data_IF_455655046795
#
_entry.id   IF_455655046795
#
_cell.length_a   1.000
_cell.length_b   1.000
_cell.length_c   1.000
_cell.angle_alpha   90.00
_cell.angle_beta   90.00
_cell.angle_gamma   90.00
#
_symmetry.space_group_name_H-M   'P 1'
#
loop_
_entity.id
_entity.type
_entity.pdbx_description
1 polymer ?
#
# COMPACT_ATOMS: atom_id res chain seq x y z
N UNK A 1 -47.88 -6.20 70.56
CA UNK A 1 -47.30 -4.61 70.41
C UNK A 1 -45.82 -4.70 70.44
N UNK A 2 -45.30 -4.90 69.20
CA UNK A 2 -43.87 -4.72 69.08
C UNK A 2 -43.94 -3.01 69.63
N UNK A 3 -42.62 -3.30 69.86
CA UNK A 3 -42.29 -1.80 70.60
C UNK A 3 -41.27 -0.36 69.47
N UNK A 4 -42.24 0.62 69.45
CA UNK A 4 -41.49 1.21 68.45
C UNK A 4 -40.35 1.45 68.21
N UNK A 5 -39.43 1.14 68.46
CA UNK A 5 -38.15 1.66 68.85
C UNK A 5 -37.06 0.21 68.35
N UNK A 6 -37.73 -0.36 68.52
CA UNK A 6 -37.61 -1.89 67.80
C UNK A 6 -37.42 -1.75 66.29
N UNK A 7 -38.99 -1.56 65.49
CA UNK A 7 -39.18 -1.19 64.25
C UNK A 7 -38.05 -0.06 63.79
N UNK A 8 -37.56 0.72 64.16
CA UNK A 8 -36.77 1.89 63.94
C UNK A 8 -35.51 1.46 63.69
N UNK A 9 -34.72 1.05 64.61
CA UNK A 9 -33.46 0.05 64.68
C UNK A 9 -33.66 -1.03 63.55
N UNK A 10 -34.98 -1.32 63.49
CA UNK A 10 -34.70 -2.80 61.73
C UNK A 10 -34.32 -1.67 60.84
N UNK A 11 -35.33 -0.44 60.14
CA UNK A 11 -35.06 0.13 59.40
C UNK A 11 -33.52 1.02 59.21
N UNK A 12 -33.50 0.75 60.36
CA UNK A 12 -31.82 2.17 60.58
C UNK A 12 -30.77 0.73 59.90
N UNK A 13 -30.84 -0.44 60.52
CA UNK A 13 -29.76 -1.26 59.73
C UNK A 13 -29.84 -1.50 58.54
N UNK A 14 -31.34 -1.72 58.14
CA UNK A 14 -31.20 -2.14 56.67
C UNK A 14 -31.12 -1.13 55.83
N UNK A 15 -31.25 0.03 56.20
CA UNK A 15 -30.34 1.51 55.30
C UNK A 15 -28.87 1.27 55.11
N UNK A 16 -27.98 0.65 56.48
CA UNK A 16 -26.76 1.00 56.56
C UNK A 16 -26.48 -0.17 55.70
N UNK A 17 -27.04 -1.30 56.08
CA UNK A 17 -26.40 -2.48 55.19
C UNK A 17 -26.87 -2.28 53.49
N UNK A 18 -27.61 -1.58 53.21
CA UNK A 18 -28.23 -1.30 51.76
C UNK A 18 -26.88 -0.44 51.28
N UNK A 19 -26.60 0.85 52.09
CA UNK A 19 -25.75 1.55 51.94
C UNK A 19 -23.81 0.99 51.72
N UNK A 20 -23.72 0.38 52.86
CA UNK A 20 -22.64 -0.92 52.53
C UNK A 20 -22.16 -1.64 51.37
N UNK A 21 -23.83 -2.41 50.89
CA UNK A 21 -23.41 -3.06 49.77
C UNK A 21 -23.41 -2.43 48.78
N UNK A 22 -24.24 -1.38 48.41
CA UNK A 22 -23.51 -0.15 47.27
C UNK A 22 -22.47 0.19 46.99
N UNK A 23 -21.58 0.84 48.57
CA UNK A 23 -20.20 0.87 48.23
C UNK A 23 -18.81 -0.08 47.65
N UNK A 24 -19.86 -1.40 48.38
CA UNK A 24 -18.87 -2.50 47.94
C UNK A 24 -19.21 -3.05 46.35
N UNK A 25 -20.36 -2.66 45.96
CA UNK A 25 -20.45 -2.77 44.56
C UNK A 25 -19.76 -1.78 43.52
N UNK A 26 -19.79 -0.50 44.47
CA UNK A 26 -19.16 0.96 43.71
C UNK A 26 -17.59 0.53 43.24
N UNK A 27 -16.68 -0.20 44.72
CA UNK A 27 -15.76 -0.16 44.60
C UNK A 27 -15.49 -1.28 43.70
N UNK A 28 -16.02 -2.22 43.77
CA UNK A 28 -16.45 -3.50 42.40
C UNK A 28 -16.67 -3.39 41.33
N UNK A 29 -16.64 -1.71 40.74
CA UNK A 29 -16.70 -1.56 39.22
C UNK A 29 -15.59 -1.52 38.90
N UNK A 30 -14.73 -0.29 40.19
CA UNK A 30 -13.54 -0.18 39.61
C UNK A 30 -12.41 -0.85 38.53
N UNK A 31 -12.02 -2.36 39.57
CA UNK A 31 -11.13 -3.03 38.65
C UNK A 31 -12.09 -3.54 37.71
N UNK A 32 -12.83 -3.69 37.49
CA UNK A 32 -14.03 -4.29 36.46
C UNK A 32 -13.68 -3.32 35.06
N UNK A 33 -13.75 -1.95 35.21
CA UNK A 33 -13.33 -1.07 34.76
C UNK A 33 -11.87 -0.94 33.62
N UNK A 34 -10.70 -1.11 34.70
CA UNK A 34 -9.86 -1.11 34.63
C UNK A 34 -9.47 -2.06 33.95
N UNK A 35 -9.83 -3.17 34.03
CA UNK A 35 -9.69 -4.63 33.10
C UNK A 35 -10.02 -4.74 31.65
N UNK A 36 -11.54 -3.91 31.91
CA UNK A 36 -11.99 -3.77 30.61
C UNK A 36 -11.08 -3.27 29.76
N UNK A 37 -10.76 -1.69 30.31
CA UNK A 37 -9.25 -0.63 29.74
C UNK A 37 -8.48 -1.62 28.94
N UNK A 38 -8.18 -2.43 29.94
CA UNK A 38 -6.55 -3.17 29.95
C UNK A 38 -6.78 -3.71 28.73
N UNK A 39 -7.90 -4.78 28.59
CA UNK A 39 -8.23 -5.60 27.54
C UNK A 39 -8.23 -4.76 26.14
N UNK A 40 -8.85 -4.07 26.03
CA UNK A 40 -9.51 -3.12 24.83
C UNK A 40 -7.72 -2.26 24.32
N UNK A 41 -7.00 -1.64 25.34
CA UNK A 41 -6.00 -1.77 25.02
C UNK A 41 -4.35 -2.28 24.37
N UNK A 42 -4.76 -3.46 24.74
CA UNK A 42 -4.01 -4.39 24.29
C UNK A 42 -4.75 -5.14 22.87
N UNK A 43 -5.73 -5.28 22.84
CA UNK A 43 -6.14 -5.27 21.72
C UNK A 43 -5.86 -4.77 20.22
N UNK A 44 -6.46 -3.11 20.43
CA UNK A 44 -5.72 -2.61 19.62
C UNK A 44 -4.53 -1.85 19.21
N UNK A 45 -3.29 -2.55 20.55
CA UNK A 45 -2.21 -2.73 20.32
C UNK A 45 -1.73 -3.77 19.27
N UNK A 46 -2.14 -4.97 19.67
CA UNK A 46 -2.09 -6.13 18.92
C UNK A 46 -2.98 -6.12 17.62
N UNK A 47 -4.13 -5.22 16.99
CA UNK A 47 -4.18 -5.12 15.85
C UNK A 47 -3.27 -4.07 15.18
N UNK A 48 -2.91 -2.99 16.21
CA UNK A 48 -1.59 -1.76 15.40
C UNK A 48 -0.41 -2.55 15.30
N UNK A 49 0.00 -3.37 15.87
CA UNK A 49 1.08 -4.29 15.44
C UNK A 49 0.86 -5.44 14.08
N UNK A 50 -0.13 -5.69 13.96
CA UNK A 50 -0.32 -6.31 13.00
C UNK A 50 -0.74 -5.84 11.21
N UNK A 51 -0.94 -4.50 11.29
CA UNK A 51 -1.43 -3.53 10.55
C UNK A 51 0.10 -2.90 9.93
N UNK A 52 0.77 -2.82 11.20
CA UNK A 52 1.93 -2.36 10.54
C UNK A 52 3.44 -3.56 10.16
N UNK A 53 3.02 -4.40 10.56
CA UNK A 53 3.42 -5.98 9.73
C UNK A 53 2.86 -5.97 8.21
N UNK A 54 1.70 -5.84 8.16
CA UNK A 54 1.21 -5.97 6.94
C UNK A 54 2.10 -4.47 6.18
N UNK A 55 1.60 -3.29 6.55
CA UNK A 55 2.46 -2.57 5.88
C UNK A 55 3.58 -2.51 5.54
N UNK A 56 4.73 -2.87 6.41
CA UNK A 56 6.28 -3.59 5.71
C UNK A 56 6.03 -4.53 4.73
N UNK A 57 5.58 -5.36 4.64
CA UNK A 57 5.45 -6.58 4.21
C UNK A 57 4.83 -5.97 2.82
N UNK A 58 3.87 -5.09 2.37
CA UNK A 58 3.04 -4.42 1.54
C UNK A 58 4.47 -3.62 1.21
N UNK A 59 5.33 -2.67 1.82
CA UNK A 59 6.52 -1.86 1.25
C UNK A 59 7.22 -2.30 0.72
N UNK A 60 7.99 -3.76 1.12
CA UNK A 60 8.56 -4.24 0.49
C UNK A 60 8.57 -5.03 -0.89
N UNK A 61 7.00 -6.23 -1.00
CA UNK A 61 6.65 -6.30 -2.05
C UNK A 61 6.24 -5.38 -3.37
N UNK A 62 5.76 -3.84 -2.80
CA UNK A 62 5.81 -3.54 -3.83
C UNK A 62 7.84 -2.12 -3.70
N UNK A 63 8.47 -1.96 -3.59
CA UNK A 63 9.48 -2.03 -3.47
C UNK A 63 10.29 -3.25 -4.25
N UNK A 64 9.95 -3.87 -4.01
CA UNK A 64 10.15 -5.16 -5.44
C UNK A 64 10.00 -5.50 -6.71
N UNK A 65 8.58 -5.13 -6.83
CA UNK A 65 7.61 -4.81 -7.88
C UNK A 65 8.51 -3.65 -8.62
N UNK A 66 8.48 -2.69 -8.02
CA UNK A 66 9.55 -1.68 -9.00
C UNK A 66 9.95 -2.17 -9.19
N UNK A 67 11.43 -2.23 -8.36
CA UNK A 67 12.83 -2.89 -8.77
C UNK A 67 12.44 -4.21 -10.14
N UNK A 68 11.62 -4.95 -10.19
CA UNK A 68 11.62 -5.32 -10.68
C UNK A 68 10.99 -4.85 -12.31
N UNK A 69 10.09 -3.47 -12.13
CA UNK A 69 9.87 -2.87 -13.51
C UNK A 69 10.97 -1.93 -13.82
N UNK A 70 11.55 -1.53 -13.02
CA UNK A 70 12.57 -0.52 -13.23
C UNK A 70 14.33 -1.40 -14.14
N UNK A 71 14.15 -2.76 -13.36
CA UNK A 71 15.13 -3.74 -14.08
C UNK A 71 14.11 -4.56 -15.18
N UNK A 72 13.18 -4.32 -15.46
CA UNK A 72 12.70 -4.86 -16.69
C UNK A 72 12.77 -3.42 -18.23
N UNK A 73 13.16 -3.42 -18.64
CA UNK A 73 13.62 -2.49 -19.98
C UNK A 73 12.02 -2.76 -20.32
N UNK A 74 11.68 -1.58 -20.76
CA UNK A 74 10.59 -1.60 -20.89
C UNK A 74 10.81 -1.84 -22.68
N UNK A 75 10.82 -3.20 -23.11
CA UNK A 75 10.78 -3.57 -24.26
C UNK A 75 10.34 -3.18 -25.48
N UNK A 76 10.34 -2.13 -26.59
CA UNK A 76 9.52 -2.31 -27.37
C UNK A 76 10.35 -2.98 -28.58
N UNK A 77 8.78 -3.36 -28.98
CA UNK A 77 9.09 -4.25 -30.38
C UNK A 77 8.77 -3.46 -31.53
N UNK A 78 10.37 -3.39 -32.71
CA UNK A 78 9.77 -2.26 -33.72
C UNK A 78 9.90 -3.23 -34.97
N UNK A 79 8.63 -3.58 -35.78
CA UNK A 79 9.13 -4.00 -37.17
C UNK A 79 9.06 -2.47 -37.91
N UNK A 80 11.01 -2.83 -38.53
CA UNK A 80 11.66 -1.86 -39.39
C UNK A 80 11.51 -2.54 -40.79
N UNK A 81 10.47 -1.65 -41.89
CA UNK A 81 10.68 -2.32 -43.54
C UNK A 81 10.34 -4.05 -43.58
N UNK A 82 10.01 -4.99 -42.58
CA UNK A 82 9.70 -5.91 -42.38
C UNK A 82 10.99 -6.58 -41.06
N UNK A 83 11.72 -5.93 -40.67
CA UNK A 83 12.95 -6.34 -39.85
C UNK A 83 12.11 -6.40 -38.25
N UNK A 84 12.26 -7.06 -37.25
CA UNK A 84 11.98 -6.81 -35.89
C UNK A 84 13.15 -6.82 -35.57
N UNK A 85 12.77 -5.62 -34.44
CA UNK A 85 13.93 -5.17 -33.68
C UNK A 85 13.61 -5.11 -32.04
N UNK A 86 14.07 -5.07 -30.89
CA UNK A 86 13.96 -5.09 -29.67
C UNK A 86 14.68 -4.06 -28.96
N UNK A 87 14.05 -3.43 -28.39
CA UNK A 87 14.96 -2.12 -27.38
C UNK A 87 14.13 -1.70 -26.45
N UNK A 88 14.75 -1.21 -25.40
CA UNK A 88 14.20 -0.58 -24.76
C UNK A 88 13.39 0.87 -25.14
N UNK A 89 12.36 1.20 -24.20
CA UNK A 89 12.00 2.65 -24.38
C UNK A 89 12.71 3.88 -24.34
N UNK A 90 13.82 3.36 -22.93
CA UNK A 90 14.13 4.51 -22.52
C UNK A 90 15.33 4.80 -23.63
N UNK A 91 16.07 3.92 -24.22
CA UNK A 91 16.52 3.90 -25.43
C UNK A 91 16.48 4.44 -26.88
N UNK A 92 15.08 4.85 -27.32
CA UNK A 92 14.40 5.32 -28.01
C UNK A 92 14.11 6.62 -27.45
N UNK A 93 13.93 7.27 -26.32
CA UNK A 93 13.29 8.36 -26.19
C UNK A 93 14.41 8.97 -24.95
N UNK A 94 15.94 8.63 -25.24
CA UNK A 94 17.51 9.28 -25.11
C UNK A 94 17.45 10.53 -25.46
N UNK A 95 17.19 10.46 -27.13
CA UNK A 95 17.23 11.94 -27.44
C UNK A 95 15.84 12.52 -27.25
N UNK A 96 16.05 13.63 -26.55
CA UNK A 96 14.63 14.17 -26.35
C UNK A 96 14.71 14.99 -27.62
N UNK A 97 12.94 15.55 -27.97
CA UNK A 97 12.67 16.14 -29.40
C UNK A 97 12.82 15.34 -30.89
N UNK A 98 13.50 14.02 -30.63
CA UNK A 98 13.89 13.02 -32.00
C UNK A 98 12.48 12.65 -32.33
N UNK A 99 12.28 11.88 -33.47
CA UNK A 99 11.19 11.38 -34.22
C UNK A 99 10.94 10.21 -33.06
N UNK A 100 11.34 9.42 -32.17
CA UNK A 100 10.84 8.35 -31.25
C UNK A 100 10.71 9.54 -30.03
N UNK A 101 11.29 10.42 -29.61
CA UNK A 101 10.49 11.09 -28.55
C UNK A 101 9.06 11.70 -29.06
N UNK A 102 8.56 12.63 -30.09
CA UNK A 102 7.58 12.47 -30.75
C UNK A 102 6.42 12.00 -30.82
N UNK A 103 6.96 10.52 -31.56
CA UNK A 103 5.81 9.13 -31.49
C UNK A 103 5.54 8.89 -30.82
N UNK A 104 6.50 8.10 -29.32
CA UNK A 104 6.02 8.01 -28.12
C UNK A 104 4.86 8.60 -27.41
N UNK A 105 5.62 9.91 -27.11
CA UNK A 105 5.34 10.72 -26.09
C UNK A 105 4.09 11.41 -26.29
N UNK A 106 3.23 11.05 -27.70
CA UNK A 106 1.99 11.62 -28.51
C UNK A 106 1.25 10.99 -28.46
N UNK A 107 1.31 9.64 -27.71
CA UNK A 107 0.35 8.60 -27.13
C UNK A 107 -0.09 8.47 -29.18
N UNK A 108 -0.45 8.98 -30.09
CA UNK A 108 -1.04 8.93 -31.18
C UNK A 108 -0.39 7.20 -32.09
N UNK A 109 1.12 6.53 -31.98
CA UNK A 109 1.25 5.53 -32.13
C UNK A 109 0.75 4.22 -31.64
N UNK A 110 0.11 3.55 -32.90
CA UNK A 110 -0.44 2.19 -31.36
C UNK A 110 0.44 1.66 -32.12
N UNK A 111 0.79 0.13 -31.50
CA UNK A 111 1.31 -1.05 -31.80
C UNK A 111 0.64 -2.09 -33.31
N UNK A 112 1.22 -2.37 -34.18
CA UNK A 112 0.31 -3.38 -34.67
C UNK A 112 0.43 -4.85 -34.53
N UNK A 113 -0.68 -5.01 -33.56
CA UNK A 113 -0.40 -6.58 -32.67
C UNK A 113 0.54 -6.38 -31.71
N UNK A 114 2.16 -6.82 -31.36
CA UNK A 114 3.21 -6.93 -30.57
C UNK A 114 3.97 -6.02 -30.91
N UNK A 115 3.41 -5.50 -32.30
CA UNK A 115 5.72 -4.40 -32.75
C UNK A 115 5.00 -3.15 -33.62
N UNK A 116 5.84 -2.27 -33.09
CA UNK A 116 5.25 -0.57 -33.82
C UNK A 116 6.16 -0.76 -35.36
N UNK A 117 4.95 -0.88 -36.80
CA UNK A 117 5.62 -0.48 -37.67
C UNK A 117 6.23 0.24 -38.36
N UNK A 118 7.32 0.07 -38.47
CA UNK A 118 8.42 1.82 -39.11
C UNK A 118 8.52 1.52 -40.71
N UNK A 119 7.68 2.25 -41.87
CA UNK A 119 8.18 1.81 -43.04
C UNK A 119 9.74 3.02 -43.49
N UNK A 120 10.71 1.69 -42.94
CA UNK A 120 11.90 2.13 -42.93
C UNK A 120 12.92 1.29 -43.41
N UNK A 121 13.92 2.05 -43.45
CA UNK A 121 15.53 0.33 -44.26
C UNK A 121 15.78 0.26 -43.07
N UNK A 122 15.93 -0.90 -42.74
CA UNK A 122 15.91 -2.18 -42.00
C UNK A 122 17.87 -1.72 -41.41
N UNK A 123 18.89 -1.40 -42.52
CA UNK A 123 20.06 -2.03 -42.41
C UNK A 123 20.31 -0.03 -42.04
N UNK A 124 19.69 0.46 -42.79
CA UNK A 124 20.17 2.37 -41.95
C UNK A 124 19.56 2.06 -40.45
N UNK A 125 18.41 1.68 -39.91
CA UNK A 125 17.92 1.89 -38.52
C UNK A 125 19.13 0.74 -37.56
N UNK A 126 19.43 -0.31 -38.26
CA UNK A 126 20.84 -0.92 -37.51
C UNK A 126 21.79 -0.21 -36.38
N UNK A 127 22.19 1.02 -37.72
CA UNK A 127 23.30 2.33 -37.50
C UNK A 127 22.14 3.18 -36.47
N UNK A 128 21.03 3.68 -36.90
CA UNK A 128 20.35 4.53 -35.83
C UNK A 128 20.38 3.96 -34.18
N UNK A 129 19.95 2.70 -34.27
CA UNK A 129 19.96 1.89 -33.07
C UNK A 129 21.00 1.82 -32.20
N UNK A 130 22.31 1.65 -32.98
CA UNK A 130 23.58 1.88 -32.00
C UNK A 130 23.64 2.82 -31.59
N UNK A 131 23.55 4.25 -32.58
CA UNK A 131 23.89 5.56 -31.91
C UNK A 131 22.96 5.84 -30.89
N UNK A 132 21.98 5.49 -31.08
CA UNK A 132 20.41 5.84 -29.76
C UNK A 132 21.10 4.70 -28.54
N UNK A 133 22.14 3.72 -28.62
CA UNK A 133 22.64 3.13 -27.14
C UNK A 133 23.78 3.68 -26.78
N UNK A 134 24.58 4.03 -27.71
CA UNK A 134 26.09 4.26 -27.44
C UNK A 134 26.27 5.76 -27.61
N UNK A 135 25.74 6.68 -28.23
CA UNK A 135 25.83 7.59 -28.60
C UNK A 135 26.88 8.04 -29.33
N UNK A 136 27.23 7.87 -29.89
CA UNK A 136 28.27 7.50 -31.61
C UNK A 136 27.60 7.34 -32.42
N UNK A 137 27.96 7.76 -33.77
CA UNK A 137 27.76 7.34 -34.96
C UNK A 137 29.11 6.41 -35.15
N UNK A 138 28.33 5.08 -35.67
CA UNK A 138 29.69 4.06 -36.21
C UNK A 138 29.11 3.74 -38.28
#
# INVERSE_FOLDING_TARGET
MTNSLECANHVATAIRTAFDQLNADLHGLEPKVAAAIDTAFSHIHAEADALEKKMIAWAEFEARIQQNVDHHPNLVTLNVGGTTFQTSKDTLLRGEGTYFHALLGSGRWKPDGDAYFLDLDPLLFRRVLIFLRTGKLM
#
